data_IF_719977762250
#
_entry.id   IF_719977762250
#
_cell.length_a   1.000
_cell.length_b   1.000
_cell.length_c   1.000
_cell.angle_alpha   90.00
_cell.angle_beta   90.00
_cell.angle_gamma   90.00
#
_symmetry.space_group_name_H-M   'P 1'
#
loop_
_entity.id
_entity.type
_entity.pdbx_description
1 polymer ?
#
# COMPACT_ATOMS: atom_id res chain seq x y z
N UNK A 1 -2.55 12.15 -10.00
CA UNK A 1 -2.12 12.56 -8.10
C UNK A 1 -2.81 11.55 -7.14
N UNK A 2 -2.31 10.93 -6.54
CA UNK A 2 -2.75 10.18 -6.08
C UNK A 2 -2.91 10.29 -4.21
N UNK A 3 -3.59 9.44 -3.42
CA UNK A 3 -3.97 9.93 -1.81
C UNK A 3 -3.37 8.45 -1.32
N UNK A 4 -2.03 8.08 -1.18
CA UNK A 4 -1.79 6.74 -0.83
C UNK A 4 -1.60 7.00 1.07
N UNK A 5 -2.12 5.63 1.57
CA UNK A 5 -1.50 5.82 2.84
C UNK A 5 -0.87 4.63 3.14
N UNK A 6 -0.14 5.04 4.20
CA UNK A 6 1.68 3.86 4.08
C UNK A 6 1.29 3.83 5.81
N UNK A 7 1.49 2.45 5.92
CA UNK A 7 0.79 1.91 7.53
C UNK A 7 2.32 1.35 7.59
N UNK A 8 3.18 1.89 8.47
CA UNK A 8 4.56 1.37 8.58
C UNK A 8 5.08 1.76 10.08
N UNK A 9 5.75 1.02 10.83
CA UNK A 9 6.07 1.44 11.96
C UNK A 9 7.48 1.97 12.46
N UNK A 10 8.33 1.22 11.33
CA UNK A 10 9.63 2.00 11.02
C UNK A 10 9.83 3.41 10.74
N UNK A 11 10.57 4.29 11.68
CA UNK A 11 10.35 5.21 11.09
C UNK A 11 11.45 5.72 9.13
N UNK A 12 12.30 5.08 9.48
CA UNK A 12 13.23 4.93 8.62
C UNK A 12 12.53 4.42 7.50
N UNK A 13 12.22 3.19 7.37
CA UNK A 13 10.83 2.70 6.05
C UNK A 13 9.78 3.78 5.82
N UNK A 14 9.12 4.24 7.02
CA UNK A 14 8.26 4.96 6.31
C UNK A 14 8.53 6.48 5.94
N UNK A 15 9.95 7.17 6.32
CA UNK A 15 10.52 8.22 5.38
C UNK A 15 10.69 7.94 3.94
N UNK A 16 11.26 6.88 3.97
CA UNK A 16 11.85 6.51 2.71
C UNK A 16 10.17 6.54 1.46
N UNK A 17 9.54 5.63 2.22
CA UNK A 17 8.29 5.52 1.29
C UNK A 17 7.44 7.07 1.19
N UNK A 18 7.69 7.63 2.09
CA UNK A 18 7.15 8.75 1.78
C UNK A 18 7.70 9.80 0.62
N UNK A 19 9.11 9.67 0.73
CA UNK A 19 9.96 10.24 0.22
C UNK A 19 10.04 10.09 -1.19
N UNK A 20 9.82 9.00 -1.75
CA UNK A 20 9.60 7.85 -3.20
C UNK A 20 8.55 8.41 -3.44
N UNK A 21 7.10 8.40 -2.78
CA UNK A 21 5.79 8.69 -3.17
C UNK A 21 5.64 10.41 -3.31
N UNK A 22 6.55 11.40 -2.78
CA UNK A 22 6.23 12.74 -2.60
C UNK A 22 6.78 13.09 -3.88
N UNK A 23 8.03 12.36 -4.11
CA UNK A 23 8.91 13.00 -5.14
C UNK A 23 8.19 12.41 -6.50
N UNK A 24 7.00 11.72 -6.69
CA UNK A 24 6.50 11.69 -7.75
C UNK A 24 4.88 12.55 -8.09
N UNK A 25 4.77 13.23 -6.74
CA UNK A 25 3.49 13.82 -6.54
C UNK A 25 2.31 13.14 -6.02
N UNK A 26 2.62 12.11 -5.37
CA UNK A 26 1.79 11.56 -4.95
C UNK A 26 1.03 12.34 -2.84
N UNK A 27 0.34 12.31 -2.59
CA UNK A 27 0.28 12.67 -1.24
C UNK A 27 0.11 11.35 -0.33
N UNK A 28 0.29 11.66 0.80
CA UNK A 28 0.92 10.38 2.28
C UNK A 28 0.27 10.64 3.18
N UNK A 29 -0.42 9.70 3.34
CA UNK A 29 -1.08 9.95 4.43
C UNK A 29 -0.15 8.79 5.42
N UNK A 30 0.32 8.79 6.60
CA UNK A 30 0.78 8.23 7.98
C UNK A 30 0.13 7.05 8.92
N UNK A 31 0.71 6.44 8.90
CA UNK A 31 -0.31 5.45 10.47
C UNK A 31 1.00 4.57 10.92
N UNK A 32 1.24 4.58 11.61
CA UNK A 32 2.44 3.60 12.50
C UNK A 32 1.94 2.55 13.19
N UNK A 33 0.56 2.25 12.89
CA UNK A 33 -0.02 0.93 13.61
C UNK A 33 -1.41 0.27 12.78
N UNK A 34 -1.73 -0.68 12.47
CA UNK A 34 -2.82 -0.95 11.63
C UNK A 34 -4.38 -0.67 12.07
N UNK A 35 -4.62 -0.08 13.72
CA UNK A 35 -5.49 0.42 14.10
C UNK A 35 -5.76 1.48 13.46
N UNK A 36 -4.82 2.55 13.99
CA UNK A 36 -4.93 3.24 12.97
C UNK A 36 -4.91 3.91 11.77
N UNK A 37 -4.16 2.58 10.78
CA UNK A 37 -4.45 2.79 9.42
C UNK A 37 -5.66 2.21 8.97
N UNK A 38 -6.35 1.59 9.38
CA UNK A 38 -7.80 1.45 9.14
C UNK A 38 -8.90 2.20 9.60
N UNK A 39 -8.35 2.90 10.79
CA UNK A 39 -9.51 4.42 10.55
C UNK A 39 -9.19 5.69 9.35
N UNK A 40 -7.79 5.78 9.47
CA UNK A 40 -7.45 6.89 8.17
C UNK A 40 -8.34 6.11 6.62
N UNK A 41 -8.14 4.42 6.69
CA UNK A 41 -8.74 4.41 5.30
C UNK A 41 -10.12 4.17 5.03
N UNK A 42 -10.81 4.29 6.44
CA UNK A 42 -12.19 4.63 6.36
C UNK A 42 -12.22 6.05 6.35
N UNK A 43 -11.40 7.10 6.76
CA UNK A 43 -11.98 9.04 6.90
C UNK A 43 -11.82 9.28 5.41
N UNK A 44 -10.40 8.15 4.89
CA UNK A 44 -10.08 9.30 4.02
C UNK A 44 -10.17 8.93 3.06
N UNK A 45 -10.21 7.56 2.44
CA UNK A 45 -10.58 6.88 1.32
C UNK A 45 -9.48 6.75 0.49
N UNK A 46 -8.39 6.23 0.47
CA UNK A 46 -7.25 6.62 0.11
C UNK A 46 -7.35 5.81 -1.52
N UNK A 47 -6.31 6.17 -1.87
CA UNK A 47 -6.59 5.20 -3.59
C UNK A 47 -6.02 4.14 -3.58
N UNK A 48 -4.79 4.06 -2.53
CA UNK A 48 -3.82 2.59 -2.70
C UNK A 48 -3.51 3.05 -1.08
N UNK A 49 -3.17 1.53 -0.52
CA UNK A 49 -2.82 1.70 0.82
C UNK A 49 -1.42 0.26 1.21
N UNK A 50 -0.11 0.66 1.56
CA UNK A 50 0.89 0.33 1.48
C UNK A 50 0.72 -0.10 2.85
N UNK A 51 0.72 -1.68 3.10
CA UNK A 51 0.54 -1.89 4.33
C UNK A 51 1.90 -2.94 4.95
N UNK A 52 2.07 -2.70 6.04
CA UNK A 52 3.77 -3.64 6.40
C UNK A 52 2.91 -4.54 7.14
N UNK A 53 3.38 -6.35 6.62
CA UNK A 53 2.63 -6.86 7.42
C UNK A 53 2.92 -7.49 8.92
N UNK A 54 4.24 -6.53 9.12
CA UNK A 54 4.75 -7.23 10.25
C UNK A 54 4.67 -5.43 11.46
N UNK A 55 3.43 -5.72 11.47
CA UNK A 55 3.54 -4.49 13.01
C UNK A 55 3.03 -5.09 14.20
N UNK A 56 3.38 -4.31 15.06
CA UNK A 56 3.30 -4.95 16.27
C UNK A 56 1.36 -4.58 16.79
N UNK A 57 1.19 -5.26 17.79
CA UNK A 57 -0.73 -5.60 18.30
C UNK A 57 -0.90 -6.34 16.69
N UNK A 58 -2.23 -6.08 16.07
CA UNK A 58 -2.85 -5.71 15.10
C UNK A 58 -1.32 -5.99 13.89
N UNK A 59 -1.44 -7.27 13.07
CA UNK A 59 -0.45 -7.36 11.82
C UNK A 59 -1.43 -6.86 10.34
N UNK A 60 -0.75 -6.63 9.69
CA UNK A 60 -0.88 -6.32 8.36
C UNK A 60 -1.97 -7.30 7.37
N UNK A 61 -1.82 -8.54 7.73
CA UNK A 61 -2.31 -9.28 7.06
C UNK A 61 -3.69 -9.12 7.86
N UNK A 62 -4.23 -9.16 9.43
CA UNK A 62 -5.45 -9.02 9.95
C UNK A 62 -6.06 -7.44 9.44
N UNK A 63 -5.46 -6.48 8.87
CA UNK A 63 -5.85 -5.77 8.84
C UNK A 63 -6.40 -5.44 7.50
N UNK A 64 -5.51 -6.16 6.55
CA UNK A 64 -6.09 -6.16 5.40
C UNK A 64 -7.12 -7.17 5.42
N UNK A 65 -7.48 -7.80 5.98
CA UNK A 65 -8.81 -9.02 6.14
C UNK A 65 -10.13 -7.59 6.49
N UNK A 66 -9.57 -7.00 7.24
CA UNK A 66 -10.74 -6.25 8.09
C UNK A 66 -11.33 -4.66 6.62
N UNK A 67 -9.80 -4.34 6.26
CA UNK A 67 -10.50 -3.39 5.11
C UNK A 67 -10.99 -4.12 4.25
N UNK A 68 -10.63 -5.50 3.32
CA UNK A 68 -11.64 -5.98 2.53
C UNK A 68 -13.12 -6.72 2.90
N UNK A 69 -12.94 -6.69 4.00
CA UNK A 69 -14.43 -7.09 4.26
C UNK A 69 -15.36 -5.72 4.83
N UNK A 70 -15.08 -4.61 4.78
CA UNK A 70 -15.80 -3.71 4.67
C UNK A 70 -16.31 -3.20 3.31
N UNK A 71 -17.57 -2.82 2.91
CA UNK A 71 -17.89 -2.29 1.65
C UNK A 71 -17.07 -0.46 1.47
N UNK A 72 -16.78 -0.05 2.19
CA UNK A 72 -16.18 0.98 2.35
C UNK A 72 -15.34 1.31 1.67
N UNK A 73 -14.31 0.27 2.37
CA UNK A 73 -12.55 0.11 1.75
C UNK A 73 -12.37 -1.00 1.25
N UNK A 74 -13.18 -2.32 0.43
CA UNK A 74 -12.65 -3.19 0.15
C UNK A 74 -11.84 -3.01 -1.60
N UNK A 75 -12.43 -1.47 -1.94
CA UNK A 75 -12.41 -1.62 -3.51
C UNK A 75 -10.66 -0.66 -3.19
N UNK A 76 -10.31 -0.36 -2.18
CA UNK A 76 -9.15 0.38 -2.17
C UNK A 76 -7.92 -1.30 -2.37
N UNK A 77 -6.63 -0.60 -3.31
CA UNK A 77 -6.11 -1.63 -3.30
C UNK A 77 -4.94 -1.93 -2.62
N UNK A 78 -4.75 -3.04 -2.04
CA UNK A 78 -3.42 -2.89 -0.34
C UNK A 78 -2.15 -3.95 -1.20
N UNK A 79 -1.56 -3.06 -0.93
CA UNK A 79 0.04 -3.67 -1.12
C UNK A 79 0.89 -3.56 0.13
N UNK A 80 1.01 -5.18 0.04
CA UNK A 80 1.73 -5.24 1.13
C UNK A 80 3.20 -4.93 1.09
N UNK A 81 3.98 -4.79 2.48
CA UNK A 81 5.35 -4.18 2.27
C UNK A 81 5.90 -5.53 3.26
N UNK A 82 6.87 -6.16 2.51
CA UNK A 82 7.45 -7.56 3.24
C UNK A 82 8.69 -7.68 3.13
N UNK A 83 9.60 -7.99 4.27
CA UNK A 83 10.81 -8.73 4.38
C UNK A 83 10.96 -10.14 3.96
N UNK A 84 9.36 -11.03 4.12
CA UNK A 84 9.45 -11.96 3.98
C UNK A 84 8.82 -12.10 2.45
N UNK A 85 9.53 -12.60 1.74
CA UNK A 85 9.46 -12.99 0.06
C UNK A 85 9.33 -14.44 -0.12
N UNK A 86 9.53 -15.43 1.25
CA UNK A 86 9.29 -16.83 0.40
C UNK A 86 8.07 -17.25 -0.43
N UNK A 87 7.84 -18.48 -1.02
CA UNK A 87 6.98 -18.83 -1.99
C UNK A 87 5.34 -18.90 -0.76
N UNK A 88 5.81 -19.27 0.00
CA UNK A 88 4.41 -19.50 1.38
C UNK A 88 3.79 -18.97 1.88
N UNK A 89 4.97 -17.43 1.95
CA UNK A 89 4.70 -15.66 2.44
C UNK A 89 3.78 -15.22 1.10
N UNK A 90 3.70 -15.18 0.00
CA UNK A 90 3.29 -15.07 -1.46
C UNK A 90 1.99 -15.49 -1.32
N UNK A 91 1.56 -16.64 -0.84
CA UNK A 91 0.31 -17.51 -0.76
C UNK A 91 -0.15 -17.03 0.01
N UNK A 92 0.20 -16.62 1.21
CA UNK A 92 -0.59 -15.73 2.42
C UNK A 92 -0.52 -14.98 2.37
N UNK A 93 0.05 -13.62 2.20
CA UNK A 93 0.04 -12.40 1.70
C UNK A 93 -1.52 -12.80 0.69
N UNK A 94 -1.77 -13.10 -0.48
CA UNK A 94 -2.67 -13.46 -1.22
C UNK A 94 -3.85 -13.50 -1.04
N UNK A 95 -3.81 -14.83 -0.16
CA UNK A 95 -4.95 -15.20 0.49
C UNK A 95 -5.78 -14.19 1.82
N UNK A 96 -4.92 -12.90 2.22
CA UNK A 96 -5.58 -11.99 2.91
C UNK A 96 -6.28 -11.41 2.48
N UNK A 97 -6.13 -11.09 1.14
CA UNK A 97 -6.60 -10.19 0.00
C UNK A 97 -5.69 -8.92 -0.41
N UNK A 98 -4.76 -9.44 0.19
CA UNK A 98 -3.54 -8.36 -0.69
C UNK A 98 -4.16 -8.21 -2.00
N UNK A 99 -3.70 -6.79 -2.96
CA UNK A 99 -3.80 -7.04 -4.61
C UNK A 99 -2.19 -7.04 -4.98
N UNK A 100 -1.28 -7.06 -4.12
CA UNK A 100 0.04 -7.00 -4.32
C UNK A 100 1.01 -7.20 -3.40
N UNK A 101 1.98 -7.26 -3.49
CA UNK A 101 3.18 -7.10 -2.59
C UNK A 101 4.64 -6.57 -2.81
N UNK A 102 5.42 -5.79 -2.10
CA UNK A 102 6.84 -5.57 -2.94
C UNK A 102 7.49 -5.57 -1.06
N UNK A 103 9.09 -5.96 -1.69
CA UNK A 103 9.53 -6.48 -0.60
C UNK A 103 10.67 -5.76 0.00
N UNK A 104 11.06 -5.78 1.06
CA UNK A 104 12.29 -4.95 1.66
C UNK A 104 13.18 -5.65 1.05
N UNK A 105 14.65 -4.67 1.71
CA UNK A 105 14.51 -3.21 1.29
C UNK A 105 14.01 -2.87 -0.32
N UNK A 106 12.87 -1.39 0.11
CA UNK A 106 12.33 -0.77 -1.26
C UNK A 106 13.16 -0.48 -1.89
N UNK A 107 12.85 -1.19 -3.41
CA UNK A 107 13.64 -0.69 -4.66
C UNK A 107 12.92 0.67 -5.13
N UNK A 108 13.89 1.59 -5.42
CA UNK A 108 13.17 3.02 -6.06
C UNK A 108 12.36 2.63 -6.77
N UNK A 109 13.12 1.76 -7.77
CA UNK A 109 12.23 2.02 -9.45
C UNK A 109 11.45 0.97 -9.27
N UNK A 110 11.18 -0.26 -8.81
CA UNK A 110 10.01 -1.08 -8.77
C UNK A 110 8.90 -1.16 -7.58
N UNK A 111 9.56 -0.35 -6.98
CA UNK A 111 8.46 0.23 -5.70
C UNK A 111 7.05 1.06 -6.47
N UNK A 112 8.09 2.57 -7.39
CA UNK A 112 7.52 3.41 -8.06
C UNK A 112 6.37 2.99 -9.11
N UNK A 113 7.10 1.68 -9.65
CA UNK A 113 6.61 1.12 -10.63
C UNK A 113 4.83 0.26 -10.22
N UNK A 114 5.23 -0.21 -9.26
CA UNK A 114 4.37 -1.35 -8.69
C UNK A 114 2.97 -0.48 -7.89
N UNK A 115 3.32 1.04 -7.17
CA UNK A 115 2.36 1.54 -7.15
C UNK A 115 1.88 2.21 -7.91
N UNK A 116 2.36 2.61 -9.06
CA UNK A 116 1.98 3.66 -10.69
C UNK A 116 1.17 2.40 -10.99
N UNK A 117 1.18 1.27 -11.32
CA UNK A 117 0.18 -0.05 -11.68
C UNK A 117 -0.92 0.06 -11.37
N UNK A 118 -0.79 -0.50 -9.88
CA UNK A 118 -1.94 -0.17 -8.84
C UNK A 118 -2.77 0.75 -8.68
N UNK A 119 -2.67 1.66 -8.74
CA UNK A 119 -3.24 2.88 -8.80
C UNK A 119 -4.01 3.21 -10.48
N UNK A 120 -3.38 2.81 -11.22
CA UNK A 120 -3.88 2.70 -12.35
C UNK A 120 -5.01 1.52 -12.60
N UNK A 121 -5.15 0.16 -12.27
CA UNK A 121 -5.86 -0.69 -12.10
C UNK A 121 -7.35 0.08 -11.85
N UNK A 122 -7.16 0.42 -10.39
CA UNK A 122 -8.33 1.06 -9.51
C UNK A 122 -8.60 2.76 -10.41
N UNK A 123 -7.81 3.36 -10.61
CA UNK A 123 -8.13 4.12 -11.35
C UNK A 123 -9.01 4.56 -12.69
N UNK A 124 -9.55 3.11 -13.29
CA UNK A 124 -10.41 3.21 -14.48
C UNK A 124 -9.82 3.98 -15.78
N UNK A 125 -10.24 4.28 -17.02
CA UNK A 125 -10.66 4.43 -17.80
C UNK A 125 -9.48 5.79 -17.83
N UNK A 126 -9.79 6.67 -16.85
CA UNK A 126 -9.37 7.85 -16.68
C UNK A 126 -7.84 8.20 -16.87
N UNK A 127 -7.15 6.62 -16.40
CA UNK A 127 -5.39 6.79 -16.37
C UNK A 127 -5.29 6.37 -17.59
N UNK A 128 -5.13 6.50 -19.26
CA UNK A 128 -4.37 6.59 -19.79
C UNK A 128 -3.68 7.39 -20.12
N UNK A 129 -3.65 8.05 -19.72
CA UNK A 129 -2.39 9.37 -19.02
C UNK A 129 -1.02 8.88 -18.39
N UNK A 130 -1.39 7.45 -17.43
CA UNK A 130 -0.29 7.19 -17.11
C UNK A 130 1.07 6.90 -18.26
N UNK A 131 1.13 7.02 -19.37
CA UNK A 131 2.66 6.95 -19.73
C UNK A 131 3.66 7.63 -19.30
N UNK A 132 2.87 9.11 -18.39
CA UNK A 132 3.99 9.95 -17.71
C UNK A 132 4.72 9.04 -16.50
N UNK A 133 3.86 7.89 -16.02
CA UNK A 133 4.86 7.55 -15.07
C UNK A 133 5.54 6.63 -15.62
N UNK A 134 5.78 6.48 -17.14
CA UNK A 134 6.69 5.41 -17.32
C UNK A 134 8.11 5.78 -17.11
N UNK A 135 8.70 7.12 -16.71
CA UNK A 135 9.60 7.31 -17.16
C UNK A 135 10.25 7.04 -16.24
#
# INVERSE_FOLDING_TARGET
MAKVLVVEDNPANMTLATFLLESVGHTVLKARDAETGVGLARSERPDLILMDIQLPGMDGLSATGILKADAETRDIPVIALTALAMKGDEERIRAAGCDGYIAKPLSYKDFLETIARDIDKRGTGARTDIPALKI
#
